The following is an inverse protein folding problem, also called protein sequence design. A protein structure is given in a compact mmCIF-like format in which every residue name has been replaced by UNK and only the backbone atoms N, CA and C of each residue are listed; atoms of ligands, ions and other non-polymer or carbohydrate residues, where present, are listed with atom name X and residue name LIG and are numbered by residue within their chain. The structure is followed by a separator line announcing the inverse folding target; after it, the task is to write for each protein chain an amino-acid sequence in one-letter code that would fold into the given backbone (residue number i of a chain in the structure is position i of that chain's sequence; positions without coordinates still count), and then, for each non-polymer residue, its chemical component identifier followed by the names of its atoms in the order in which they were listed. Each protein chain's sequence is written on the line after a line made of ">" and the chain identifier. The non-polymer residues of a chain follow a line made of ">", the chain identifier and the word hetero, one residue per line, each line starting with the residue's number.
data_IF_100976631720
#
_entry.id   IF_100976631720
#
_cell.length_a   1.000
_cell.length_b   1.000
_cell.length_c   1.000
_cell.angle_alpha   90.00
_cell.angle_beta   90.00
_cell.angle_gamma   90.00
#
_symmetry.space_group_name_H-M   'P 1'
#
loop_
_entity.id
_entity.type
_entity.pdbx_description
1 polymer ?
#
# COMPACT_ATOMS: atom_id res chain seq x y z
N UNK A 1 -26.65 -13.18 -21.85
CA UNK A 1 -25.08 -12.76 -22.25
C UNK A 1 -25.47 -11.94 -21.71
N UNK A 2 -25.81 -10.09 -22.41
CA UNK A 2 -24.95 -8.98 -22.03
C UNK A 2 -25.35 -8.75 -20.39
N UNK A 3 -26.49 -9.01 -19.58
CA UNK A 3 -26.15 -9.12 -18.40
C UNK A 3 -25.11 -9.11 -17.31
N UNK A 4 -24.49 -10.64 -18.45
CA UNK A 4 -23.07 -11.40 -17.17
C UNK A 4 -22.27 -10.12 -17.35
N UNK A 5 -21.96 -9.49 -19.28
CA UNK A 5 -20.71 -9.01 -19.24
C UNK A 5 -20.77 -7.35 -18.35
N UNK A 6 -22.22 -6.82 -18.46
CA UNK A 6 -22.46 -5.88 -17.82
C UNK A 6 -21.99 -6.13 -16.15
N UNK A 7 -22.07 -6.99 -15.46
CA UNK A 7 -21.40 -7.16 -14.12
C UNK A 7 -19.82 -7.94 -13.82
N UNK A 8 -19.35 -8.02 -14.74
CA UNK A 8 -18.32 -8.47 -14.75
C UNK A 8 -17.60 -6.62 -14.64
N UNK A 9 -17.77 -5.74 -15.70
CA UNK A 9 -17.42 -4.70 -15.99
C UNK A 9 -17.47 -3.84 -14.69
N UNK A 10 -19.14 -4.11 -13.99
CA UNK A 10 -18.81 -3.17 -12.58
C UNK A 10 -17.90 -3.80 -11.66
N UNK A 11 -17.70 -5.27 -11.71
CA UNK A 11 -16.92 -5.84 -10.68
C UNK A 11 -15.74 -5.64 -11.17
N UNK A 12 -14.92 -5.25 -12.30
CA UNK A 12 -13.48 -4.76 -12.49
C UNK A 12 -13.25 -3.32 -11.96
N UNK A 13 -14.43 -2.80 -12.01
CA UNK A 13 -14.27 -1.43 -11.76
C UNK A 13 -14.44 -1.00 -10.24
N UNK A 14 -15.40 -1.71 -9.30
CA UNK A 14 -15.38 -1.83 -8.38
C UNK A 14 -13.78 -1.64 -7.83
N UNK A 15 -12.70 -3.10 -8.33
CA UNK A 15 -11.86 -3.42 -7.72
C UNK A 15 -10.85 -2.35 -8.36
N UNK A 16 -10.92 -2.10 -9.25
CA UNK A 16 -10.39 -0.61 -9.37
C UNK A 16 -10.41 0.50 -8.43
N UNK A 17 -11.76 0.54 -8.27
CA UNK A 17 -11.60 1.81 -7.13
C UNK A 17 -11.18 1.48 -6.05
N UNK A 18 -11.54 0.27 -5.12
CA UNK A 18 -10.84 0.20 -3.93
C UNK A 18 -9.51 0.10 -4.05
N UNK A 19 -8.58 -0.14 -5.04
CA UNK A 19 -6.86 -0.29 -5.11
C UNK A 19 -6.33 0.93 -5.39
N UNK A 20 -7.64 1.83 -6.15
CA UNK A 20 -7.15 3.76 -5.99
C UNK A 20 -7.36 4.29 -5.16
N UNK A 21 -8.19 3.64 -4.05
CA UNK A 21 -8.56 4.19 -2.43
C UNK A 21 -7.10 3.91 -1.38
N UNK A 22 -6.63 2.23 -1.43
CA UNK A 22 -5.70 1.99 -1.04
C UNK A 22 -4.22 2.65 -1.49
N UNK A 23 -4.09 3.06 -2.46
CA UNK A 23 -3.36 3.74 -2.91
C UNK A 23 -2.68 4.98 -2.35
N UNK A 24 -4.21 5.99 -2.42
CA UNK A 24 -4.18 6.92 -1.33
C UNK A 24 -3.95 6.93 -0.08
N UNK A 25 -4.25 5.92 0.54
CA UNK A 25 -3.82 5.75 2.07
C UNK A 25 -2.69 5.42 2.37
N UNK A 26 -1.71 4.44 1.32
CA UNK A 26 -0.25 4.27 1.10
C UNK A 26 0.50 5.46 1.10
N UNK A 27 0.09 6.06 0.77
CA UNK A 27 0.40 7.90 0.15
C UNK A 27 0.52 8.46 1.62
N UNK A 28 -1.03 8.39 2.22
CA UNK A 28 -1.45 9.18 3.06
C UNK A 28 -0.49 9.01 4.40
N UNK A 29 -0.09 8.03 4.34
CA UNK A 29 0.89 7.12 5.89
C UNK A 29 2.47 7.25 5.15
N UNK A 30 3.19 7.67 4.58
CA UNK A 30 4.09 8.13 3.75
C UNK A 30 4.33 9.61 3.87
N UNK A 31 3.37 9.90 3.49
CA UNK A 31 3.38 12.13 3.43
C UNK A 31 3.03 11.92 5.47
N UNK A 32 2.59 11.58 6.33
CA UNK A 32 2.76 11.23 7.68
C UNK A 32 4.00 11.02 8.52
N UNK A 33 4.41 9.81 7.43
CA UNK A 33 6.20 9.65 7.79
C UNK A 33 6.70 10.49 7.86
N UNK A 34 7.20 11.49 6.88
CA UNK A 34 7.54 12.23 6.26
C UNK A 34 7.46 13.30 7.18
N UNK A 35 6.71 13.84 7.77
CA UNK A 35 6.37 15.15 8.59
C UNK A 35 7.01 14.86 10.09
N UNK A 36 6.84 12.83 9.98
CA UNK A 36 7.23 12.90 11.98
C UNK A 36 8.58 12.66 11.94
N UNK A 37 9.26 12.40 10.62
CA UNK A 37 10.74 12.76 10.69
C UNK A 37 11.74 13.81 10.49
N UNK A 38 10.40 15.07 9.97
CA UNK A 38 10.91 15.99 10.01
C UNK A 38 10.54 16.94 11.17
N UNK A 39 9.80 16.46 11.89
CA UNK A 39 9.84 17.14 13.30
C UNK A 39 11.04 16.97 14.59
N UNK A 40 10.92 15.42 14.06
CA UNK A 40 12.15 14.51 14.94
C UNK A 40 13.30 15.47 14.81
N UNK A 41 13.56 15.49 13.48
CA UNK A 41 15.25 16.05 12.97
C UNK A 41 15.04 17.61 13.45
N UNK A 42 14.66 18.54 13.39
CA UNK A 42 14.29 19.77 14.10
C UNK A 42 14.75 19.78 15.80
N UNK A 43 13.89 19.12 16.23
CA UNK A 43 13.97 18.57 17.86
C UNK A 43 15.43 18.56 18.02
N UNK A 44 16.44 17.50 17.44
CA UNK A 44 17.38 17.08 17.48
C UNK A 44 18.46 18.12 16.89
N UNK A 45 18.50 19.12 15.62
CA UNK A 45 19.04 19.94 15.77
C UNK A 45 18.95 21.47 16.07
N UNK A 46 17.68 21.73 16.54
CA UNK A 46 17.62 22.76 17.86
C UNK A 46 17.67 22.17 19.12
N UNK A 47 18.39 21.37 19.45
CA UNK A 47 19.12 21.32 21.04
C UNK A 47 20.03 22.16 21.01
N UNK A 48 20.44 22.81 19.92
CA UNK A 48 21.44 24.12 20.16
C UNK A 48 20.33 25.36 20.22
N UNK A 49 19.19 25.49 19.96
CA UNK A 49 18.44 26.45 19.86
C UNK A 49 16.97 26.18 20.50
N UNK A 50 17.03 25.81 21.58
CA UNK A 50 15.52 26.09 22.34
C UNK A 50 14.90 27.71 22.16
N UNK A 51 14.21 28.11 21.21
CA UNK A 51 13.13 29.07 21.67
C UNK A 51 11.38 28.76 20.70
N UNK A 52 10.78 28.11 21.89
CA UNK A 52 9.03 28.46 21.89
C UNK A 52 8.69 28.38 20.48
N UNK A 53 8.04 27.40 20.04
CA UNK A 53 6.97 27.18 18.99
C UNK A 53 6.18 26.06 19.87
N UNK A 54 5.66 26.02 20.61
CA UNK A 54 4.67 25.58 21.48
C UNK A 54 3.59 25.81 22.44
N UNK A 55 3.60 27.58 22.10
CA UNK A 55 2.09 27.59 22.10
C UNK A 55 1.86 29.44 21.97
N UNK A 56 1.62 29.08 20.58
CA UNK A 56 0.42 30.25 19.80
C UNK A 56 -0.02 29.52 19.04
N UNK A 57 -1.36 29.87 18.45
CA UNK A 57 -1.98 28.96 17.24
C UNK A 57 -2.59 27.68 17.48
N UNK A 58 -2.98 27.71 18.29
CA UNK A 58 -4.64 27.34 17.65
C UNK A 58 -5.11 28.87 17.70
N UNK A 59 -5.94 28.81 16.67
CA UNK A 59 -6.33 30.04 15.92
C UNK A 59 -5.06 30.59 15.08
N UNK A 60 -4.75 30.54 13.97
CA UNK A 60 -4.76 31.21 12.89
C UNK A 60 -4.06 30.87 11.42
N UNK A 61 -5.20 30.80 10.76
CA UNK A 61 -4.97 30.32 9.37
C UNK A 61 -4.07 31.69 8.83
N UNK A 62 -2.55 31.44 9.02
CA UNK A 62 -1.70 32.46 8.31
C UNK A 62 -1.08 31.64 7.31
N UNK A 63 -1.62 32.08 5.96
CA UNK A 63 -0.95 32.15 4.48
C UNK A 63 -0.10 32.73 4.70
N UNK A 64 1.11 32.48 4.51
CA UNK A 64 2.48 33.06 3.86
C UNK A 64 3.43 32.37 3.67
N UNK A 65 3.63 31.90 1.95
CA UNK A 65 4.31 31.01 1.55
C UNK A 65 5.84 30.76 1.90
N UNK A 66 5.90 29.47 2.16
CA UNK A 66 7.40 28.78 1.49
C UNK A 66 6.85 27.36 0.93
N UNK A 67 6.49 27.35 -0.60
CA UNK A 67 6.23 26.97 -1.94
C UNK A 67 7.25 25.58 -2.13
N UNK A 68 8.25 25.27 -0.75
CA UNK A 68 9.35 24.79 -0.77
C UNK A 68 9.29 23.31 0.12
N UNK A 69 8.09 23.35 1.13
CA UNK A 69 7.88 22.05 1.81
C UNK A 69 6.98 21.56 1.38
N UNK A 70 6.05 21.84 1.03
CA UNK A 70 4.95 20.71 0.64
C UNK A 70 5.54 19.96 -1.16
N UNK A 71 5.60 20.59 -1.78
CA UNK A 71 6.53 20.04 -3.43
C UNK A 71 6.75 18.78 -2.60
N UNK A 72 8.02 18.94 -2.16
CA UNK A 72 8.78 17.78 -2.00
C UNK A 72 8.92 16.72 -1.08
N UNK A 73 8.03 17.04 0.04
CA UNK A 73 7.24 16.55 0.51
C UNK A 73 6.27 15.06 0.06
N UNK A 74 5.30 15.87 -1.06
CA UNK A 74 4.66 15.36 -1.92
C UNK A 74 5.22 14.23 -2.52
N UNK A 75 6.14 14.61 -3.55
CA UNK A 75 7.29 14.12 -4.29
C UNK A 75 7.91 12.91 -3.48
N UNK A 76 8.43 13.20 -2.26
CA UNK A 76 9.14 11.91 -1.60
C UNK A 76 8.11 10.81 -1.27
N UNK A 77 6.92 11.69 -0.75
CA UNK A 77 5.73 10.64 -0.26
C UNK A 77 5.20 9.89 -1.73
N UNK A 78 5.13 10.35 -2.58
CA UNK A 78 4.75 9.78 -4.15
C UNK A 78 6.07 8.47 -4.58
N UNK A 79 6.89 9.08 -4.54
CA UNK A 79 8.59 8.20 -4.86
C UNK A 79 8.19 6.95 -3.93
N UNK A 80 7.93 7.27 -2.47
CA UNK A 80 8.18 6.33 -1.38
C UNK A 80 6.95 5.25 -1.72
N UNK A 81 5.71 5.82 -1.89
CA UNK A 81 4.40 4.56 -2.39
C UNK A 81 4.76 3.92 -3.34
N UNK A 82 5.74 4.39 -4.32
CA UNK A 82 5.41 3.96 -5.86
C UNK A 82 6.83 3.06 -5.67
N UNK A 83 7.99 3.26 -4.77
CA UNK A 83 9.38 2.26 -4.86
C UNK A 83 8.40 0.74 -3.27
N UNK A 84 7.71 1.37 -2.61
CA UNK A 84 6.96 0.02 -1.96
C UNK A 84 6.55 -0.79 -2.43
N UNK A 85 5.67 -0.36 -3.49
CA UNK A 85 4.68 -1.15 -4.34
C UNK A 85 5.35 -1.71 -5.65
N UNK A 86 6.26 -1.44 -5.81
CA UNK A 86 7.00 -1.84 -6.83
C UNK A 86 7.89 -3.42 -5.89
N UNK A 87 8.61 -2.56 -5.10
CA UNK A 87 8.98 -4.19 -4.44
C UNK A 87 8.40 -4.76 -3.23
N UNK A 88 7.04 -4.95 -2.91
CA UNK A 88 6.16 -5.64 -3.10
C UNK A 88 6.00 -6.61 -4.25
N UNK A 89 5.62 -5.80 -4.73
CA UNK A 89 5.44 -6.72 -6.15
C UNK A 89 6.38 -7.32 -6.47
N UNK A 90 7.67 -7.26 -6.70
CA UNK A 90 8.60 -8.25 -7.02
C UNK A 90 8.67 -9.66 -5.50
N UNK A 91 8.56 -8.98 -4.50
CA UNK A 91 8.44 -9.86 -2.93
C UNK A 91 7.32 -10.98 -3.22
N UNK A 92 6.31 -10.79 -4.10
CA UNK A 92 5.43 -11.33 -4.39
C UNK A 92 5.33 -12.37 -5.75
N UNK A 93 6.34 -11.85 -6.25
CA UNK A 93 6.12 -12.67 -8.00
C UNK A 93 7.02 -14.02 -7.24
N UNK A 94 7.94 -14.02 -6.49
CA UNK A 94 8.73 -14.99 -6.34
C UNK A 94 7.82 -16.01 -5.50
N UNK A 95 7.45 -16.43 -4.95
CA UNK A 95 5.83 -17.34 -4.19
C UNK A 95 4.72 -17.41 -5.32
N UNK A 96 4.76 -16.49 -5.76
CA UNK A 96 3.49 -16.53 -7.21
C UNK A 96 4.09 -17.80 -8.27
N UNK A 97 5.21 -17.47 -8.56
CA UNK A 97 5.86 -18.42 -9.63
C UNK A 97 6.16 -19.68 -9.02
N UNK A 98 6.55 -19.85 -8.21
CA UNK A 98 6.11 -21.33 -7.41
C UNK A 98 5.14 -22.14 -6.76
N UNK A 99 4.35 -21.40 -6.33
CA UNK A 99 2.88 -21.77 -6.70
C UNK A 99 2.43 -21.92 -7.67
N UNK A 100 2.49 -21.11 -9.15
CA UNK A 100 2.14 -21.33 -9.95
C UNK A 100 2.73 -22.72 -10.69
N UNK A 101 3.89 -23.04 -10.46
CA UNK A 101 4.53 -23.98 -11.06
C UNK A 101 3.53 -25.39 -10.39
N UNK A 102 3.64 -24.99 -9.20
CA UNK A 102 2.91 -26.40 -8.24
C UNK A 102 1.90 -26.83 -8.54
N UNK A 103 0.88 -25.73 -8.69
CA UNK A 103 -0.04 -25.75 -9.46
C UNK A 103 -0.44 -26.58 -10.70
N UNK A 104 0.53 -26.01 -11.45
CA UNK A 104 0.65 -26.59 -12.69
C UNK A 104 0.70 -28.08 -12.62
N UNK A 105 1.57 -28.59 -12.11
CA UNK A 105 1.86 -29.94 -11.62
C UNK A 105 0.80 -30.66 -11.06
N UNK A 106 0.02 -30.46 -10.13
CA UNK A 106 -0.85 -30.75 -9.44
C UNK A 106 -2.50 -30.67 -9.83
N UNK A 107 -2.32 -30.11 -10.77
CA UNK A 107 -3.41 -29.74 -11.15
C UNK A 107 -4.62 -30.97 -11.79
N UNK A 108 -3.88 -32.10 -11.86
CA UNK A 108 -4.90 -33.55 -12.49
C UNK A 108 -5.35 -33.83 -10.80
N UNK A 109 -4.63 -33.41 -9.49
CA UNK A 109 -5.06 -34.01 -8.54
C UNK A 109 -6.28 -33.18 -7.65
N UNK A 110 -5.37 -31.80 -7.65
CA UNK A 110 -6.46 -30.77 -7.03
C UNK A 110 -7.34 -30.08 -7.97
N UNK A 111 -8.80 -30.29 -7.16
CA UNK A 111 -9.97 -29.84 -7.66
C UNK A 111 -9.66 -28.03 -8.03
N UNK A 112 -9.61 -27.86 -9.54
CA UNK A 112 -10.08 -25.94 -9.72
C UNK A 112 -10.72 -25.44 -9.33
N UNK A 113 -11.63 -25.47 -8.69
CA UNK A 113 -11.99 -24.67 -7.67
C UNK A 113 -11.69 -24.03 -6.48
N UNK A 114 -10.76 -25.10 -5.77
CA UNK A 114 -10.14 -25.07 -4.64
C UNK A 114 -9.11 -24.00 -5.03
N UNK A 115 -7.78 -23.87 -5.93
CA UNK A 115 -7.11 -23.31 -6.21
C UNK A 115 -7.79 -21.84 -6.57
N UNK A 116 -8.17 -21.51 -7.37
CA UNK A 116 -9.61 -20.34 -7.33
C UNK A 116 -9.94 -19.46 -6.11
N UNK A 117 -10.05 -20.28 -4.95
CA UNK A 117 -10.75 -20.01 -3.54
C UNK A 117 -9.22 -19.64 -2.74
N UNK A 118 -8.41 -20.83 -2.85
CA UNK A 118 -7.27 -20.34 -2.01
C UNK A 118 -6.55 -18.53 -2.67
N UNK A 119 -6.96 -18.38 -4.03
CA UNK A 119 -6.12 -17.27 -4.25
C UNK A 119 -7.25 -15.52 -4.36
N UNK A 120 -8.09 -15.55 -4.02
CA UNK A 120 -9.43 -15.04 -3.59
C UNK A 120 -9.43 -15.10 -2.01
N UNK A 121 -8.81 -15.90 -1.41
CA UNK A 121 -8.75 -15.56 0.03
C UNK A 121 -7.48 -15.20 0.34
N UNK A 122 -6.71 -15.60 -0.18
CA UNK A 122 -4.92 -14.97 0.00
C UNK A 122 -5.21 -13.19 -0.63
N UNK A 123 -5.52 -12.58 -1.83
CA UNK A 123 -6.20 -11.35 -2.04
C UNK A 123 -6.83 -10.94 -1.02
N UNK A 124 -7.78 -11.19 -0.57
CA UNK A 124 -9.21 -10.76 0.52
C UNK A 124 -8.08 -10.22 2.04
N UNK A 125 -7.40 -11.59 2.54
CA UNK A 125 -6.14 -11.29 3.71
C UNK A 125 -4.86 -10.32 3.08
N UNK A 126 -4.36 -10.11 2.45
CA UNK A 126 -3.41 -8.83 1.79
C UNK A 126 -4.01 -8.11 1.82
N UNK A 127 -5.32 -7.73 1.99
CA UNK A 127 -5.66 -6.40 1.63
C UNK A 127 -6.34 -5.75 3.27
N UNK A 128 -6.80 -6.68 3.88
CA UNK A 128 -7.00 -6.64 5.32
C UNK A 128 -5.81 -6.21 6.45
N UNK A 129 -4.69 -6.84 5.51
CA UNK A 129 -3.13 -6.50 6.30
C UNK A 129 -3.07 -5.32 6.06
N UNK A 130 -3.22 -4.86 4.85
CA UNK A 130 -2.59 -3.64 4.52
C UNK A 130 -3.25 -2.48 5.23
N UNK A 131 -4.42 -2.66 5.46
CA UNK A 131 -5.51 -1.94 6.16
C UNK A 131 -5.06 -1.78 7.29
N UNK A 132 -4.61 -2.82 8.03
CA UNK A 132 -3.92 -2.92 9.78
C UNK A 132 -2.70 -2.68 9.75
N UNK A 133 -1.95 -2.53 8.58
CA UNK A 133 -0.41 -1.78 8.66
C UNK A 133 -0.61 0.34 9.06
N UNK A 134 -1.63 0.49 8.23
CA UNK A 134 -1.69 1.83 7.94
C UNK A 134 -2.84 2.08 9.43
N UNK A 135 -3.60 1.29 9.53
CA UNK A 135 -3.98 1.67 10.97
C UNK A 135 -3.15 1.72 12.18
N UNK A 136 -2.58 0.86 12.68
CA UNK A 136 -1.38 0.38 13.39
C UNK A 136 -0.09 1.39 13.14
N UNK A 137 0.10 1.82 12.06
CA UNK A 137 1.49 2.68 11.55
C UNK A 137 2.59 1.56 11.72
N UNK A 138 2.08 0.41 11.88
CA UNK A 138 3.20 -0.85 11.66
C UNK A 138 4.42 -0.32 10.09
N UNK A 139 5.98 -0.76 11.08
CA UNK A 139 6.84 -0.75 10.20
C UNK A 139 6.93 -1.61 8.65
N UNK A 140 7.80 -0.73 7.85
CA UNK A 140 8.17 -1.25 6.41
C UNK A 140 7.84 -2.79 5.99
N UNK A 141 8.49 -3.58 7.28
CA UNK A 141 8.77 -4.96 7.16
C UNK A 141 7.56 -5.75 6.76
N UNK A 142 6.36 -5.34 7.66
CA UNK A 142 5.17 -5.59 7.30
C UNK A 142 4.49 -5.77 6.25
N UNK A 143 4.40 -4.62 4.91
CA UNK A 143 3.69 -4.86 3.41
C UNK A 143 5.01 -5.88 2.82
N UNK A 144 6.20 -5.95 2.98
CA UNK A 144 6.94 -7.21 2.27
C UNK A 144 6.21 -8.56 2.97
N UNK A 145 5.95 -9.14 4.05
CA UNK A 145 5.80 -10.14 4.84
C UNK A 145 4.32 -10.65 4.38
N UNK A 146 3.44 -9.39 4.36
CA UNK A 146 1.92 -9.38 3.41
C UNK A 146 1.94 -9.43 1.93
N UNK A 147 2.87 -9.20 1.04
CA UNK A 147 2.84 -9.46 -0.51
C UNK A 147 3.41 -10.51 -0.27
N UNK A 148 4.05 -11.34 0.44
CA UNK A 148 4.94 -12.81 0.41
C UNK A 148 3.85 -13.90 0.42
N UNK A 149 2.86 -13.82 1.45
CA UNK A 149 1.88 -14.53 1.83
C UNK A 149 0.78 -14.42 0.59
N UNK A 150 0.40 -13.47 0.28
CA UNK A 150 0.13 -12.83 -1.13
C UNK A 150 0.18 -13.88 -1.82
N UNK A 151 1.28 -13.84 -1.95
CA UNK A 151 1.72 -14.81 -3.79
C UNK A 151 1.61 -16.04 -3.48
N UNK A 152 2.00 -16.48 -2.16
CA UNK A 152 2.22 -18.09 -1.61
C UNK A 152 0.29 -18.64 -1.44
N UNK A 153 -0.83 -17.45 -1.49
CA UNK A 153 -2.10 -18.46 -1.76
C UNK A 153 -2.16 -18.37 -3.53
N UNK A 154 -1.19 -17.90 -4.23
CA UNK A 154 -1.45 -18.40 -6.08
C UNK A 154 -2.15 -16.31 -6.00
N UNK A 155 -2.15 -15.69 -5.69
CA UNK A 155 -2.86 -14.24 -5.78
C UNK A 155 -2.24 -13.83 -7.08
N UNK A 156 -2.25 -13.69 -8.48
CA UNK A 156 -1.57 -12.99 -9.32
C UNK A 156 -2.47 -11.27 -9.43
N UNK A 157 -3.50 -10.95 -8.84
CA UNK A 157 -4.13 -9.44 -8.40
C UNK A 157 -2.57 -8.96 -7.67
N UNK A 158 -1.94 -8.37 -8.68
CA UNK A 158 -1.27 -7.01 -7.92
C UNK A 158 -2.24 -6.08 -8.56
N UNK A 159 -2.03 -4.99 -8.13
CA UNK A 159 -2.85 -3.54 -8.42
C UNK A 159 -2.56 -3.71 -9.79
N UNK A 160 -3.75 -3.71 -10.80
CA UNK A 160 -3.79 -4.01 -12.32
C UNK A 160 -2.85 -2.87 -12.78
N UNK A 161 -1.53 -3.20 -13.51
CA UNK A 161 -0.79 -2.52 -14.33
C UNK A 161 -2.20 -2.81 -15.87
N UNK A 162 -3.24 -1.64 -15.98
CA UNK A 162 -3.39 -1.18 -17.22
C UNK A 162 -1.38 -0.72 -17.64
#
# INVERSE_FOLDING_TARGET
>A
NSYFILIIICLQTLYNCILAIIGQYIYGYFLRTYYDMYQNWTIINNSSLKIDIFELNREQCIENTTDISNGSAQIWAQQQSADLIFQATLWRAFPVIIITYLFGLYTSQLNRRLILILSIIGNALHVIIYQAIIYKNLGEYWWYISAFIAGLAGGTNILGYY
#
